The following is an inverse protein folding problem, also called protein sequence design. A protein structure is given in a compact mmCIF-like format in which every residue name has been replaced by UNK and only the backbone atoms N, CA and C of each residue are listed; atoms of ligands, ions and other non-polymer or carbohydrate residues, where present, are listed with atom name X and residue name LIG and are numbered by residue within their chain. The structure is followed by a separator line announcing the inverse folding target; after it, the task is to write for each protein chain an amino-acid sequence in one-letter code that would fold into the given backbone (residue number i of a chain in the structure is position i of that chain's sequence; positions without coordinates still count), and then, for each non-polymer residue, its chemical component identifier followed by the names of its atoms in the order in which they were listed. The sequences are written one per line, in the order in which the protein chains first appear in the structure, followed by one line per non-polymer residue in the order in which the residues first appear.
data_IF_967600535481
#
_entry.id   IF_967600535481
#
_cell.length_a   1.000
_cell.length_b   1.000
_cell.length_c   1.000
_cell.angle_alpha   90.00
_cell.angle_beta   90.00
_cell.angle_gamma   90.00
#
_symmetry.space_group_name_H-M   'P 1'
#
loop_
_entity.id
_entity.type
_entity.pdbx_description
1 polymer ?
#
# COMPACT_ATOMS: atom_id res chain seq x y z
N UNK A 1 3.39 12.20 21.22
CA UNK A 1 2.66 13.27 20.28
C UNK A 1 2.30 12.55 18.88
N UNK A 2 2.84 11.08 18.86
CA UNK A 2 2.30 9.90 17.33
C UNK A 2 0.80 10.40 17.23
N UNK A 3 -0.21 10.35 18.52
CA UNK A 3 -1.68 10.19 18.08
C UNK A 3 -2.37 11.31 17.32
N UNK A 4 -1.51 12.93 17.04
CA UNK A 4 -1.91 13.99 16.22
C UNK A 4 -1.85 13.32 15.00
N UNK A 5 -0.69 12.78 14.64
CA UNK A 5 -0.46 12.67 13.12
C UNK A 5 -1.06 11.37 12.38
N UNK A 6 -1.46 10.29 13.64
CA UNK A 6 -2.43 9.05 13.14
C UNK A 6 -4.06 10.19 13.29
N UNK A 7 -3.98 10.78 14.25
CA UNK A 7 -5.98 11.30 13.47
C UNK A 7 -5.83 12.02 12.67
N UNK A 8 -4.72 13.36 12.11
CA UNK A 8 -4.53 14.01 11.16
C UNK A 8 -4.81 12.55 9.96
N UNK A 9 -3.97 11.81 9.90
CA UNK A 9 -4.11 10.70 8.92
C UNK A 9 -5.35 10.04 8.74
N UNK A 10 -6.15 9.52 10.06
CA UNK A 10 -7.36 8.85 9.69
C UNK A 10 -8.39 10.27 9.45
N UNK A 11 -8.63 11.31 9.42
CA UNK A 11 -9.39 12.59 9.28
C UNK A 11 -9.04 12.66 7.33
N UNK A 12 -8.10 12.87 7.00
CA UNK A 12 -7.40 12.45 5.40
C UNK A 12 -8.43 11.54 4.72
N UNK A 13 -7.60 10.18 5.59
CA UNK A 13 -8.64 8.95 5.05
C UNK A 13 -9.77 8.99 4.62
N UNK A 14 -10.48 9.45 5.80
CA UNK A 14 -11.87 9.90 5.95
C UNK A 14 -12.31 10.57 4.68
N UNK A 15 -11.74 11.70 4.36
CA UNK A 15 -12.03 12.64 3.37
C UNK A 15 -11.98 11.93 2.25
N UNK A 16 -10.93 11.33 2.39
CA UNK A 16 -10.59 10.08 0.93
C UNK A 16 -11.69 9.30 0.28
N UNK A 17 -12.05 8.67 1.61
CA UNK A 17 -12.85 7.59 1.74
C UNK A 17 -14.41 8.26 0.85
N UNK A 18 -14.93 9.47 1.38
CA UNK A 18 -16.46 10.74 0.66
C UNK A 18 -15.73 11.23 -0.36
N UNK A 19 -14.74 11.60 -1.13
CA UNK A 19 -14.15 11.67 -2.16
C UNK A 19 -14.42 10.89 -3.27
N UNK A 20 -13.96 9.95 -2.73
CA UNK A 20 -13.78 8.29 -3.69
C UNK A 20 -15.28 7.84 -4.07
N UNK A 21 -16.03 8.12 -2.97
CA UNK A 21 -17.99 7.52 -3.19
C UNK A 21 -18.42 8.33 -4.28
N UNK A 22 -18.57 9.62 -3.86
CA UNK A 22 -18.47 10.54 -5.44
C UNK A 22 -17.82 10.95 -6.21
N UNK A 23 -16.96 9.87 -6.63
CA UNK A 23 -16.22 9.92 -7.92
C UNK A 23 -16.47 8.68 -8.68
N UNK A 24 -16.68 8.10 -7.90
CA UNK A 24 -16.98 6.59 -9.01
C UNK A 24 -18.27 6.46 -9.58
N UNK A 25 -19.37 6.60 -9.06
CA UNK A 25 -20.38 7.12 -10.32
C UNK A 25 -20.19 8.09 -11.23
N UNK A 26 -19.27 8.93 -11.19
CA UNK A 26 -19.47 10.27 -12.33
C UNK A 26 -18.35 9.76 -12.95
N UNK A 27 -17.37 8.53 -12.84
CA UNK A 27 -16.39 8.28 -13.63
C UNK A 27 -16.32 7.09 -14.66
N UNK A 28 -17.82 6.48 -13.68
CA UNK A 28 -18.38 4.94 -14.87
C UNK A 28 -18.45 5.13 -15.90
N UNK A 29 -19.39 5.95 -16.55
CA UNK A 29 -19.51 6.12 -17.78
C UNK A 29 -18.55 6.71 -18.98
N UNK A 30 -17.93 7.39 -18.42
CA UNK A 30 -16.32 7.64 -18.73
C UNK A 30 -15.49 6.26 -19.40
N UNK A 31 -15.06 5.31 -18.53
CA UNK A 31 -14.81 3.94 -18.64
C UNK A 31 -15.55 3.18 -19.27
N UNK A 32 -17.14 3.03 -19.37
CA UNK A 32 -17.71 2.66 -20.51
C UNK A 32 -17.33 3.06 -21.78
N UNK A 33 -17.36 4.60 -21.88
CA UNK A 33 -17.68 5.08 -23.47
C UNK A 33 -15.72 4.86 -23.82
N UNK A 34 -14.62 4.65 -23.02
CA UNK A 34 -13.47 4.40 -23.73
C UNK A 34 -13.12 2.85 -23.61
N UNK A 35 -14.39 2.12 -23.44
CA UNK A 35 -14.05 1.05 -23.75
C UNK A 35 -13.87 0.06 -22.93
N UNK A 36 -13.24 0.68 -21.42
CA UNK A 36 -12.84 -0.08 -20.89
C UNK A 36 -14.23 -0.57 -19.97
N UNK A 37 -14.76 -1.83 -20.21
CA UNK A 37 -15.95 -2.59 -19.48
C UNK A 37 -15.80 -3.85 -19.74
N UNK A 38 -16.72 -4.43 -18.65
CA UNK A 38 -16.48 -6.07 -18.53
C UNK A 38 -18.22 -6.57 -18.26
N UNK A 39 -18.40 -7.84 -19.03
CA UNK A 39 -19.17 -8.47 -18.76
C UNK A 39 -19.59 -9.05 -17.43
N UNK A 40 -20.77 -8.96 -16.71
CA UNK A 40 -21.02 -9.11 -15.24
C UNK A 40 -21.07 -11.14 -15.84
N UNK A 41 -20.50 -11.76 -15.83
CA UNK A 41 -20.38 -13.13 -15.73
C UNK A 41 -21.16 -13.85 -15.22
N UNK A 42 -21.60 -13.74 -13.75
CA UNK A 42 -22.09 -14.70 -12.64
C UNK A 42 -24.10 -14.07 -12.89
N UNK A 43 -24.15 -13.21 -13.48
CA UNK A 43 -25.84 -12.43 -14.01
C UNK A 43 -26.10 -12.57 -15.46
N UNK A 44 -27.55 -13.45 -15.41
CA UNK A 44 -28.02 -13.53 -16.55
C UNK A 44 -28.24 -12.61 -17.05
N UNK A 45 -28.32 -11.39 -16.99
CA UNK A 45 -28.33 -10.61 -18.30
C UNK A 45 -27.23 -9.85 -18.35
N UNK A 46 -25.94 -10.19 -17.49
CA UNK A 46 -24.44 -9.86 -18.01
C UNK A 46 -24.84 -8.36 -18.47
N UNK A 47 -24.68 -7.42 -17.23
CA UNK A 47 -24.29 -6.37 -17.25
C UNK A 47 -23.32 -5.53 -17.91
N UNK A 48 -23.29 -4.87 -18.54
CA UNK A 48 -21.84 -3.83 -19.02
C UNK A 48 -21.48 -3.50 -17.34
N UNK A 49 -20.39 -3.91 -16.70
CA UNK A 49 -19.76 -3.05 -15.62
C UNK A 49 -18.33 -2.40 -15.98
N UNK A 50 -17.98 -1.12 -15.89
CA UNK A 50 -16.65 -0.99 -15.70
C UNK A 50 -15.64 -1.31 -15.16
N UNK A 51 -14.40 -1.73 -15.98
CA UNK A 51 -13.14 -2.49 -15.32
C UNK A 51 -12.29 -1.14 -15.26
N UNK A 52 -10.70 -1.72 -15.02
CA UNK A 52 -10.10 -0.88 -14.37
C UNK A 52 -10.19 -0.06 -13.25
N UNK A 53 -11.10 0.47 -12.85
CA UNK A 53 -11.57 1.28 -11.77
C UNK A 53 -10.84 1.01 -10.64
N UNK A 54 -9.87 0.47 -10.38
CA UNK A 54 -8.93 -0.11 -9.50
C UNK A 54 -7.87 1.65 -9.77
N UNK A 55 -7.73 1.64 -10.65
CA UNK A 55 -6.63 3.08 -11.23
C UNK A 55 -7.54 4.09 -10.66
N UNK A 56 -8.59 4.47 -10.55
CA UNK A 56 -9.04 5.67 -9.76
C UNK A 56 -9.35 5.44 -8.39
N UNK A 57 -9.10 4.78 -7.49
CA UNK A 57 -9.40 4.34 -6.30
C UNK A 57 -7.83 4.64 -6.14
N UNK A 58 -6.74 3.56 -6.72
CA UNK A 58 -5.48 4.16 -6.36
C UNK A 58 -4.79 5.71 -6.70
N UNK A 59 -5.31 6.63 -7.65
CA UNK A 59 -5.10 7.97 -7.94
C UNK A 59 -5.86 8.50 -6.18
N UNK A 60 -6.52 8.02 -5.93
CA UNK A 60 -7.75 8.89 -4.91
C UNK A 60 -6.62 8.60 -3.33
N UNK A 61 -6.12 7.33 -3.32
CA UNK A 61 -4.99 7.05 -2.20
C UNK A 61 -3.86 7.43 -2.44
N UNK A 62 -3.52 7.95 -3.54
CA UNK A 62 -1.84 8.61 -3.61
C UNK A 62 -2.35 10.35 -3.56
N UNK A 63 -3.06 10.64 -3.96
CA UNK A 63 -3.60 12.03 -3.30
C UNK A 63 -3.70 12.39 -1.89
N UNK A 64 -4.40 11.31 -1.11
CA UNK A 64 -4.60 11.55 -0.12
C UNK A 64 -3.08 11.18 0.94
N UNK A 65 -2.04 10.42 0.17
CA UNK A 65 -0.82 10.01 0.71
C UNK A 65 0.02 11.44 0.50
N UNK A 66 -0.09 12.26 -0.83
CA UNK A 66 0.28 13.51 -1.18
C UNK A 66 0.44 14.38 -0.28
N UNK A 67 -0.77 14.70 0.35
CA UNK A 67 -1.97 15.92 0.66
C UNK A 67 -0.90 15.40 2.72
N UNK A 68 -0.82 13.79 3.19
CA UNK A 68 -0.09 13.34 3.90
C UNK A 68 1.28 13.68 4.83
N UNK A 69 1.59 13.85 3.52
CA UNK A 69 3.71 13.52 3.48
C UNK A 69 4.37 14.63 4.33
N UNK A 70 3.74 15.97 4.23
CA UNK A 70 4.22 16.91 5.03
C UNK A 70 3.73 16.21 6.65
N UNK A 71 2.98 15.76 6.97
CA UNK A 71 2.14 15.60 8.23
C UNK A 71 3.42 15.40 9.59
N UNK A 72 3.45 14.22 9.10
CA UNK A 72 5.21 13.38 10.31
C UNK A 72 5.92 14.76 9.98
N UNK A 73 6.67 14.77 9.09
CA UNK A 73 7.57 16.61 9.20
C UNK A 73 7.25 17.37 9.47
N UNK A 74 5.95 17.63 10.30
CA UNK A 74 5.85 19.22 11.22
C UNK A 74 5.20 18.78 12.59
N UNK A 75 4.48 17.61 12.53
CA UNK A 75 3.92 17.41 13.97
C UNK A 75 4.70 16.45 14.86
N UNK A 76 5.36 15.81 14.42
CA UNK A 76 6.35 14.69 15.28
C UNK A 76 7.34 15.63 16.27
N UNK A 77 8.09 14.94 17.10
CA UNK A 77 8.92 15.45 17.80
C UNK A 77 10.50 15.73 17.32
N UNK A 78 10.69 15.23 16.35
CA UNK A 78 11.74 15.17 16.08
C UNK A 78 12.27 16.57 14.53
N UNK A 79 10.71 17.16 14.22
CA UNK A 79 10.26 17.98 13.79
C UNK A 79 10.01 19.51 14.02
N UNK A 80 9.65 19.32 15.81
CA UNK A 80 9.38 20.42 16.62
C UNK A 80 10.76 21.17 16.73
N UNK A 81 10.72 22.64 17.28
CA UNK A 81 11.68 23.56 17.27
C UNK A 81 12.03 22.93 18.82
N UNK A 82 13.67 23.18 18.80
CA UNK A 82 13.83 22.39 20.22
C UNK A 82 13.68 24.05 20.80
N UNK A 83 13.14 23.31 22.15
CA UNK A 83 12.53 24.61 23.59
C UNK A 83 13.60 24.96 23.60
N UNK A 84 14.90 24.40 24.00
CA UNK A 84 16.12 25.47 24.41
C UNK A 84 16.45 26.98 23.74
N UNK A 85 16.56 26.23 22.54
CA UNK A 85 17.12 27.24 20.89
C UNK A 85 16.02 28.16 20.04
N UNK A 86 14.93 27.95 20.40
CA UNK A 86 13.95 27.78 18.96
C UNK A 86 14.09 28.04 18.00
N UNK A 87 15.36 27.25 17.29
CA UNK A 87 15.55 26.66 16.34
C UNK A 87 14.47 25.09 15.86
N UNK A 88 14.61 25.37 14.63
CA UNK A 88 14.26 23.83 13.96
C UNK A 88 15.26 23.07 13.91
N UNK A 89 15.29 21.66 14.73
CA UNK A 89 15.84 20.35 14.66
C UNK A 89 17.04 20.25 13.71
N UNK A 90 18.41 20.60 14.08
CA UNK A 90 19.65 20.73 13.21
C UNK A 90 19.90 19.83 12.08
N UNK A 91 18.41 19.01 11.57
CA UNK A 91 18.95 18.25 10.30
C UNK A 91 17.65 17.21 10.05
N UNK A 92 16.89 17.18 9.02
CA UNK A 92 15.66 16.75 8.65
C UNK A 92 15.71 15.12 8.59
N UNK A 93 14.66 14.27 9.09
CA UNK A 93 14.97 13.14 8.94
C UNK A 93 14.75 12.65 7.53
N UNK A 94 16.13 12.32 6.58
CA UNK A 94 15.69 12.17 5.56
C UNK A 94 15.53 10.98 5.17
N UNK A 95 15.86 10.01 5.90
CA UNK A 95 15.89 8.27 6.08
C UNK A 95 14.39 8.25 6.13
N UNK A 96 13.59 8.43 6.49
CA UNK A 96 12.27 8.73 6.93
C UNK A 96 11.02 8.87 6.01
N UNK A 97 11.71 10.13 5.22
CA UNK A 97 11.27 11.09 4.43
C UNK A 97 11.14 9.74 2.97
N UNK A 98 12.43 9.29 2.53
CA UNK A 98 13.04 8.40 1.52
C UNK A 98 12.11 7.13 1.52
N UNK A 99 11.93 6.84 2.77
CA UNK A 99 10.64 5.74 2.83
C UNK A 99 9.91 5.94 2.44
N UNK A 100 8.82 6.77 2.85
CA UNK A 100 8.34 7.15 2.33
C UNK A 100 7.51 7.23 0.61
N UNK A 101 8.61 8.12 -0.14
CA UNK A 101 8.33 8.59 -0.82
C UNK A 101 8.98 7.36 -1.77
N UNK A 102 9.98 6.10 -1.25
CA UNK A 102 9.98 5.27 -2.04
C UNK A 102 8.70 4.57 -1.94
N UNK A 103 8.05 4.00 -0.71
CA UNK A 103 7.29 3.05 -0.96
C UNK A 103 5.73 3.74 -1.63
N UNK A 104 5.88 4.82 -1.94
CA UNK A 104 4.71 5.49 -2.85
C UNK A 104 5.14 5.68 -4.40
N UNK A 105 6.44 5.63 -4.39
CA UNK A 105 7.24 5.67 -5.97
C UNK A 105 6.77 4.09 -6.57
N UNK A 106 6.92 3.07 -5.61
CA UNK A 106 7.00 1.76 -5.84
C UNK A 106 5.18 1.62 -5.75
N UNK A 107 4.17 1.73 -5.15
CA UNK A 107 2.70 1.51 -5.30
C UNK A 107 2.07 2.67 -6.32
N UNK A 108 2.84 3.49 -7.05
CA UNK A 108 2.11 4.57 -7.95
C UNK A 108 2.49 3.34 -8.99
N UNK A 109 3.59 3.14 -9.41
CA UNK A 109 4.32 2.27 -10.18
C UNK A 109 3.70 0.94 -10.57
N UNK A 110 3.14 0.08 -9.34
CA UNK A 110 2.31 -1.03 -9.41
C UNK A 110 0.83 -0.32 -10.00
N UNK A 111 0.31 0.73 -9.72
CA UNK A 111 -0.93 1.23 -9.70
C UNK A 111 -1.04 1.52 -11.44
N UNK A 112 0.33 2.08 -12.15
CA UNK A 112 0.28 2.51 -13.51
C UNK A 112 0.41 1.09 -13.96
N UNK A 113 1.66 0.39 -13.67
CA UNK A 113 1.66 -0.85 -14.24
C UNK A 113 0.48 -1.83 -14.59
N UNK A 114 -0.57 -1.89 -13.25
CA UNK A 114 -1.60 -2.68 -13.37
C UNK A 114 -2.88 -2.38 -14.12
N UNK A 115 -2.71 -0.91 -14.17
CA UNK A 115 -3.95 -0.38 -15.36
C UNK A 115 -2.93 -0.77 -16.58
N UNK A 116 -2.04 -0.89 -16.82
CA UNK A 116 -1.21 -0.71 -18.49
C UNK A 116 -2.06 -2.59 -18.66
N UNK A 117 -1.84 -3.17 -17.68
CA UNK A 117 -1.71 -4.80 -17.99
C UNK A 117 -3.28 -4.95 -18.23
N UNK A 118 -4.28 -3.93 -17.51
CA UNK A 118 -5.63 -3.85 -18.26
C UNK A 118 -5.97 -3.84 -19.37
N UNK A 119 -5.34 -2.51 -19.49
CA UNK A 119 -5.81 -2.03 -21.26
C UNK A 119 -4.84 -2.45 -22.49
N UNK A 120 -3.79 -3.26 -22.11
CA UNK A 120 -3.38 -4.05 -22.98
C UNK A 120 -3.28 -5.12 -23.12
N UNK A 121 -4.00 -6.02 -22.19
CA UNK A 121 -3.92 -7.15 -22.18
C UNK A 121 -2.40 -8.16 -21.96
N UNK A 122 -1.37 -7.91 -21.19
CA UNK A 122 -0.29 -8.32 -21.58
C UNK A 122 -0.14 -9.65 -21.01
N UNK A 123 0.61 -10.31 -21.63
CA UNK A 123 1.11 -11.87 -21.74
C UNK A 123 1.47 -12.56 -20.10
N UNK A 124 1.34 -13.48 -19.88
CA UNK A 124 1.28 -13.51 -18.02
C UNK A 124 3.31 -13.54 -17.96
N UNK A 125 3.99 -13.73 -19.03
CA UNK A 125 5.14 -13.57 -18.42
C UNK A 125 5.90 -11.81 -18.25
N UNK A 126 4.78 -11.05 -18.48
CA UNK A 126 4.98 -9.49 -18.04
C UNK A 126 4.25 -9.42 -16.78
N UNK A 127 3.64 -10.40 -16.70
CA UNK A 127 2.36 -10.41 -15.58
C UNK A 127 3.10 -10.60 -13.78
N UNK A 128 4.52 -11.48 -14.22
CA UNK A 128 5.79 -11.58 -13.69
C UNK A 128 6.40 -10.66 -13.47
N UNK A 129 6.93 -9.83 -14.55
CA UNK A 129 8.05 -8.90 -14.67
C UNK A 129 7.80 -8.15 -13.97
N UNK A 130 6.16 -7.08 -14.50
CA UNK A 130 5.99 -5.31 -13.84
C UNK A 130 5.96 -5.65 -12.56
N UNK A 131 5.16 -6.05 -11.65
CA UNK A 131 5.58 -6.33 -10.36
C UNK A 131 7.25 -6.00 -9.84
N UNK A 132 8.22 -6.92 -10.06
CA UNK A 132 9.10 -6.75 -10.28
C UNK A 132 10.05 -5.32 -10.37
N UNK A 133 9.44 -4.90 -11.57
CA UNK A 133 10.01 -3.66 -11.64
C UNK A 133 9.37 -2.85 -10.60
N UNK A 134 7.85 -3.14 -10.49
CA UNK A 134 7.18 -1.94 -9.46
C UNK A 134 8.08 -1.64 -8.10
N UNK A 135 8.41 -2.42 -7.53
CA UNK A 135 9.35 -3.04 -6.25
C UNK A 135 10.46 -2.40 -6.48
N UNK A 136 10.99 -2.11 -7.22
CA UNK A 136 12.50 -1.34 -7.26
C UNK A 136 13.02 -0.13 -6.68
N UNK A 137 11.74 0.81 -6.23
CA UNK A 137 12.44 1.86 -5.61
C UNK A 137 12.51 1.42 -3.93
N UNK A 138 11.55 0.73 -3.69
CA UNK A 138 11.51 -0.26 -1.88
C UNK A 138 12.66 -0.96 -2.01
N UNK A 139 13.23 -1.76 -2.95
CA UNK A 139 14.47 -2.76 -2.82
C UNK A 139 15.63 -1.71 -2.65
N UNK A 140 15.57 -0.60 -3.66
CA UNK A 140 16.91 0.16 -3.27
C UNK A 140 17.09 0.93 -2.01
N UNK A 141 15.91 1.59 -1.99
CA UNK A 141 15.92 2.12 -0.20
C UNK A 141 16.04 1.06 1.03
N UNK A 142 15.27 -0.21 1.01
CA UNK A 142 15.97 -0.91 1.73
C UNK A 142 17.62 -1.48 2.00
N UNK A 143 18.15 -1.56 0.60
CA UNK A 143 19.35 -1.38 0.67
C UNK A 143 20.27 -0.37 0.74
N UNK A 144 19.83 0.69 1.05
CA UNK A 144 20.69 1.97 1.20
C UNK A 144 20.64 2.43 2.77
N UNK A 145 19.03 1.67 3.42
CA UNK A 145 18.86 2.27 4.57
C UNK A 145 19.35 1.07 5.34
N UNK A 146 18.55 0.19 5.32
CA UNK A 146 18.79 -0.92 6.79
C UNK A 146 19.34 -1.91 6.08
N UNK A 147 19.55 -2.82 4.78
CA UNK A 147 20.74 -3.82 4.26
C UNK A 147 20.90 -4.41 5.29
N UNK A 148 19.57 -5.18 6.50
CA UNK A 148 19.36 -6.19 7.10
C UNK A 148 19.31 -7.54 6.43
N UNK A 149 20.17 -8.63 6.32
CA UNK A 149 19.50 -9.71 5.54
C UNK A 149 19.34 -10.59 6.06
N UNK A 150 19.19 -10.35 7.55
CA UNK A 150 19.33 -11.96 8.64
C UNK A 150 18.00 -11.95 8.81
N UNK A 151 17.77 -13.46 8.79
CA UNK A 151 16.17 -13.85 8.89
C UNK A 151 16.47 -15.02 10.15
N UNK A 152 15.39 -14.53 10.98
CA UNK A 152 15.09 -15.57 12.36
C UNK A 152 14.46 -16.27 11.77
N UNK A 153 15.10 -18.15 12.00
CA UNK A 153 14.75 -19.33 11.63
C UNK A 153 13.26 -19.53 11.88
N UNK A 154 12.25 -20.75 11.15
CA UNK A 154 11.01 -21.11 12.30
C UNK A 154 11.94 -21.93 12.65
N UNK A 155 11.30 -22.61 13.99
CA UNK A 155 11.54 -23.49 14.72
C UNK A 155 11.75 -24.95 14.43
N UNK A 156 11.34 -25.06 13.57
CA UNK A 156 11.62 -26.17 13.02
C UNK A 156 12.76 -26.30 12.35
N UNK A 157 13.51 -25.37 11.50
CA UNK A 157 14.39 -25.37 10.47
C UNK A 157 16.07 -24.91 11.90
N UNK A 158 15.59 -24.28 13.02
CA UNK A 158 16.67 -24.26 13.76
C UNK A 158 17.79 -25.23 14.49
N UNK A 159 17.35 -26.40 14.24
CA UNK A 159 18.69 -27.86 14.59
C UNK A 159 19.68 -27.56 13.86
N UNK A 160 18.99 -27.35 12.48
CA UNK A 160 19.87 -27.57 11.18
C UNK A 160 20.82 -26.03 11.40
N UNK A 161 19.72 -24.80 10.81
CA UNK A 161 20.43 -24.02 10.66
C UNK A 161 20.70 -22.76 11.44
N UNK A 162 20.28 -23.28 13.01
CA UNK A 162 20.79 -22.22 14.11
C UNK A 162 19.42 -20.88 14.10
N UNK A 163 19.91 -20.27 15.16
CA UNK A 163 18.62 -19.28 15.32
C UNK A 163 18.10 -18.37 14.68
N UNK A 164 19.42 -17.68 13.83
CA UNK A 164 18.94 -16.95 12.78
C UNK A 164 20.10 -16.76 11.74
N UNK A 165 19.90 -16.53 10.47
CA UNK A 165 21.07 -17.01 9.35
C UNK A 165 20.78 -15.77 8.44
N UNK A 166 22.01 -15.00 7.90
CA UNK A 166 21.73 -13.97 7.10
C UNK A 166 22.23 -14.84 5.27
N UNK A 167 20.85 -14.76 4.87
CA UNK A 167 20.74 -15.23 3.09
C UNK A 167 21.27 -13.88 2.43
N UNK A 168 21.54 -13.12 2.78
CA UNK A 168 22.15 -11.91 1.65
C UNK A 168 21.24 -11.57 0.09
N UNK A 169 22.07 -12.06 -0.55
CA UNK A 169 21.18 -11.29 -1.38
C UNK A 169 19.84 -12.21 -2.02
N UNK A 170 19.57 -13.39 -1.52
CA UNK A 170 18.23 -14.05 -1.34
C UNK A 170 17.64 -13.36 -0.85
N UNK A 171 17.90 -12.90 0.09
CA UNK A 171 16.52 -11.64 0.79
C UNK A 171 15.96 -10.81 0.17
N UNK A 172 16.93 -10.01 -1.05
CA UNK A 172 16.37 -8.78 -2.10
C UNK A 172 15.24 -9.69 -3.10
N UNK A 173 15.84 -10.94 -3.20
CA UNK A 173 15.38 -11.81 -4.39
C UNK A 173 13.75 -12.37 -3.47
N UNK A 174 13.88 -12.24 -2.46
CA UNK A 174 12.47 -12.79 -1.32
C UNK A 174 11.38 -11.71 -1.32
N UNK A 175 12.20 -9.93 -1.14
CA UNK A 175 11.12 -9.53 -1.48
C UNK A 175 10.41 -8.80 -2.47
N UNK A 176 11.53 -9.26 -3.26
CA UNK A 176 11.25 -8.68 -4.72
C UNK A 176 9.92 -9.79 -5.03
N UNK A 177 9.81 -11.10 -5.38
CA UNK A 177 9.15 -12.47 -5.28
C UNK A 177 7.99 -12.32 -4.33
N UNK A 178 8.25 -11.54 -2.77
CA UNK A 178 6.65 -11.81 -1.98
C UNK A 178 5.72 -10.05 -2.67
N UNK A 179 6.10 -8.88 -3.43
CA UNK A 179 5.30 -8.31 -3.86
C UNK A 179 4.72 -9.03 -5.28
N UNK A 180 5.36 -9.90 -6.30
CA UNK A 180 5.00 -10.75 -7.32
C UNK A 180 4.05 -11.75 -6.71
N UNK A 181 4.25 -12.50 -5.68
CA UNK A 181 3.02 -13.18 -4.73
C UNK A 181 1.65 -12.34 -4.35
N UNK A 182 2.09 -11.51 -3.66
CA UNK A 182 0.98 -10.92 -3.21
C UNK A 182 0.05 -9.96 -4.31
N UNK A 183 0.47 -9.53 -5.54
CA UNK A 183 -0.34 -8.75 -6.31
C UNK A 183 -1.41 -10.11 -7.41
N UNK A 184 -0.29 -11.13 -7.78
CA UNK A 184 -0.97 -12.41 -8.44
C UNK A 184 -1.93 -13.35 -7.52
N UNK A 185 -1.94 -13.42 -5.92
CA UNK A 185 -2.50 -14.45 -5.59
C UNK A 185 -4.14 -13.58 -5.56
N UNK A 186 -3.93 -12.10 -5.19
CA UNK A 186 -5.26 -11.37 -4.74
C UNK A 186 -5.95 -11.78 -6.09
N UNK A 187 -4.95 -11.64 -7.72
CA UNK A 187 -5.74 -11.56 -8.73
C UNK A 187 -6.02 -13.20 -9.12
N UNK A 188 -5.47 -13.72 -8.81
CA UNK A 188 -6.01 -15.82 -8.83
C UNK A 188 -7.11 -15.50 -8.10
N UNK A 189 -7.17 -15.07 -7.18
CA UNK A 189 -8.47 -15.23 -6.13
C UNK A 189 -9.18 -14.03 -6.26
N UNK A 190 -10.33 -14.31 -7.69
CA UNK A 190 -10.83 -13.61 -8.46
C UNK A 190 -12.22 -13.24 -9.19
N UNK A 191 -13.28 -13.14 -9.87
CA UNK A 191 -13.93 -13.40 -10.49
C UNK A 191 -15.73 -13.16 -9.65
N UNK A 192 -15.82 -13.06 -8.71
CA UNK A 192 -17.00 -13.21 -7.86
C UNK A 192 -17.52 -11.55 -6.80
N UNK A 193 -18.18 -11.16 -7.14
CA UNK A 193 -18.55 -9.32 -7.12
C UNK A 193 -18.20 -9.43 -6.03
N UNK A 194 -16.89 -8.53 -5.59
CA UNK A 194 -16.52 -7.88 -4.49
C UNK A 194 -15.20 -8.51 -3.83
N UNK A 195 -14.85 -9.93 -4.33
CA UNK A 195 -14.13 -10.45 -3.71
C UNK A 195 -12.97 -9.82 -3.49
N UNK A 196 -11.97 -9.43 -4.46
CA UNK A 196 -10.86 -9.13 -4.44
C UNK A 196 -10.59 -7.75 -3.65
N UNK A 197 -12.01 -7.02 -3.59
CA UNK A 197 -11.88 -5.40 -3.00
C UNK A 197 -12.23 -6.24 -1.05
N UNK A 198 -12.53 -7.22 -0.84
CA UNK A 198 -13.33 -7.70 0.67
C UNK A 198 -12.13 -8.51 1.28
N UNK A 199 -11.61 -9.25 0.49
CA UNK A 199 -10.30 -10.37 1.46
C UNK A 199 -8.92 -8.53 0.89
N UNK A 200 -8.79 -7.71 0.17
CA UNK A 200 -8.01 -6.87 0.57
C UNK A 200 -8.34 -5.91 1.47
N UNK A 201 -9.49 -5.80 2.15
CA UNK A 201 -10.05 -4.74 2.96
C UNK A 201 -9.75 -5.40 4.55
N UNK A 202 -10.52 -6.93 4.42
CA UNK A 202 -10.11 -8.00 5.43
C UNK A 202 -8.31 -7.89 6.07
N UNK A 203 -7.47 -8.08 4.99
CA UNK A 203 -6.20 -7.87 5.05
C UNK A 203 -5.72 -6.74 5.82
N UNK A 204 -6.10 -5.50 5.06
CA UNK A 204 -5.65 -4.56 5.69
C UNK A 204 -6.25 -3.98 7.03
N UNK A 205 -7.99 -4.11 7.30
CA UNK A 205 -7.92 -4.59 8.87
C UNK A 205 -7.47 -4.90 9.52
N UNK A 206 -6.85 -6.07 9.60
CA UNK A 206 -5.98 -7.08 10.19
C UNK A 206 -4.36 -6.81 10.49
N UNK A 207 -3.68 -5.69 9.50
CA UNK A 207 -2.82 -5.19 10.07
C UNK A 207 -2.62 -4.09 10.34
N UNK A 208 -3.86 -2.97 10.06
CA UNK A 208 -3.79 -2.45 10.96
C UNK A 208 -4.33 -3.01 12.62
N UNK A 209 -4.95 -3.66 12.96
CA UNK A 209 -5.51 -3.78 14.22
C UNK A 209 -3.84 -4.33 14.94
N UNK A 210 -3.07 -5.27 14.20
CA UNK A 210 -1.60 -5.74 14.29
C UNK A 210 -1.04 -5.06 15.03
N UNK A 211 -0.93 -3.16 14.05
CA UNK A 211 0.24 -1.73 14.06
C UNK A 211 -0.25 -1.94 15.39
N UNK A 212 -1.98 -1.48 15.58
CA UNK A 212 -2.30 -0.27 16.69
C UNK A 212 -1.97 -1.28 17.95
N UNK A 213 -2.39 -3.02 18.05
CA UNK A 213 -1.94 -3.39 19.20
C UNK A 213 0.13 -3.64 19.29
N UNK A 214 0.40 -3.83 18.53
CA UNK A 214 2.06 -3.25 18.73
C UNK A 214 2.40 -2.17 19.11
N UNK A 215 1.65 -1.07 18.25
CA UNK A 215 2.05 0.24 18.73
C UNK A 215 1.53 0.62 20.56
N UNK A 216 0.62 0.17 21.14
CA UNK A 216 0.29 0.04 22.73
C UNK A 216 1.21 -0.49 23.26
N UNK A 217 1.67 -1.75 22.84
CA UNK A 217 2.38 -2.53 23.95
C UNK A 217 4.49 -1.63 23.73
N UNK A 218 4.60 -1.13 22.56
CA UNK A 218 5.35 -0.10 22.71
C UNK A 218 6.97 -0.72 21.39
N UNK A 219 6.33 -1.81 20.63
CA UNK A 219 7.21 -2.52 20.09
C UNK A 219 7.63 -2.24 19.18
N UNK A 220 8.38 -1.96 18.54
CA UNK A 220 8.80 -1.42 16.72
C UNK A 220 8.02 -0.50 16.38
N UNK A 221 7.86 1.13 17.69
CA UNK A 221 6.67 1.89 17.48
C UNK A 221 6.60 2.65 15.57
N UNK A 222 8.15 3.13 15.34
CA UNK A 222 8.29 3.47 14.22
C UNK A 222 7.37 3.16 12.81
N UNK A 223 8.21 1.83 12.81
CA UNK A 223 7.99 0.84 11.40
C UNK A 223 6.23 0.35 11.37
N UNK A 224 5.94 0.30 12.92
CA UNK A 224 4.17 0.52 12.83
C UNK A 224 3.51 1.60 12.33
N UNK A 225 3.94 2.47 13.01
CA UNK A 225 3.42 4.15 12.56
C UNK A 225 3.55 4.32 11.47
N UNK A 226 4.36 4.01 10.62
CA UNK A 226 4.88 4.12 9.09
C UNK A 226 3.59 3.09 8.44
N UNK A 227 3.72 1.89 9.31
CA UNK A 227 2.57 1.29 8.14
C UNK A 227 0.71 1.66 8.31
N UNK A 228 0.47 2.49 9.80
CA UNK A 228 -0.36 2.78 9.77
C UNK A 228 -0.46 3.70 9.09
N UNK A 229 0.18 4.88 8.52
CA UNK A 229 -0.36 5.95 7.74
C UNK A 229 -0.38 5.05 6.36
N UNK A 230 -0.18 4.34 5.50
CA UNK A 230 -0.56 3.56 4.54
C UNK A 230 -1.61 3.11 4.54
N UNK A 231 -1.90 2.28 5.46
CA UNK A 231 -3.16 1.25 5.81
C UNK A 231 -4.65 1.92 5.64
N UNK A 232 -4.02 3.18 6.68
CA UNK A 232 -5.81 3.74 6.89
C UNK A 232 -6.09 4.30 5.73
N UNK A 233 -5.63 5.56 4.52
CA UNK A 233 -6.05 5.48 3.79
C UNK A 233 -6.35 5.04 2.44
N UNK A 234 -5.55 3.61 2.81
CA UNK A 234 -5.82 2.15 1.78
C UNK A 234 -7.22 1.72 2.31
N UNK A 235 -7.29 0.92 3.67
CA UNK A 235 -8.58 0.54 3.98
C UNK A 235 -9.62 1.73 3.37
N UNK A 236 -9.19 3.00 3.44
CA UNK A 236 -10.58 3.61 3.75
C UNK A 236 -10.89 4.04 1.85
N UNK A 237 -10.26 4.03 1.38
CA UNK A 237 -10.55 3.84 -0.40
C UNK A 237 -11.18 2.67 -0.81
N UNK A 238 -10.43 1.78 -0.13
CA UNK A 238 -11.08 0.08 -0.34
C UNK A 238 -12.20 -0.06 0.26
N UNK A 239 -13.17 0.57 1.08
CA UNK A 239 -14.13 0.48 2.04
C UNK A 239 -15.05 0.94 0.65
N UNK A 240 -14.71 2.25 0.34
CA UNK A 240 -15.80 3.31 -0.92
C UNK A 240 -15.54 2.11 -2.41
N UNK A 241 -14.63 1.58 -2.32
CA UNK A 241 -14.90 0.94 -3.60
C UNK A 241 -15.96 -0.51 -3.55
N UNK A 242 -15.47 -1.22 -2.22
CA UNK A 242 -16.79 -2.07 -2.21
C UNK A 242 -17.78 -1.64 -2.17
N UNK A 243 -18.18 -0.62 -1.60
CA UNK A 243 -19.64 -0.32 -1.80
C UNK A 243 -20.50 0.13 -2.91
N UNK A 244 -19.66 -0.27 -4.13
CA UNK A 244 -19.98 -0.03 -5.84
C UNK A 244 -20.01 -1.69 -6.27
N UNK A 245 -18.58 -2.60 -5.43
CA UNK A 245 -18.14 -3.41 -6.29
C UNK A 245 -19.46 -4.98 -5.36
N UNK A 246 -19.80 -4.34 -4.51
CA UNK A 246 -20.78 -5.59 -4.02
C UNK A 246 -22.14 -6.22 -4.40
#
# INVERSE_FOLDING_TARGET
MSGITIAISALIAACAYFSTIRMIPKFKDMFIKAGLYGKDLCKREQPQIPESFGVLIGCAFLVAMFLFIPIPFTFEEAALLDVNTGAKPATFPHEEFAEMIAALLSICCMILLGFADDVLDLRWRHKLLLPTMGTLPLLMVYYVNFNITTVILPKFARPLLGYSLDIGIFYYIYMGMLAVFCTNAINILAGINGLEVGQSIVISASVLCFNIIELALGHQVDCHKFSIYLMLPFLAVSLALWKYNK
#
